data_IF_232545346175
#
_entry.id   IF_232545346175
#
_cell.length_a   1.000
_cell.length_b   1.000
_cell.length_c   1.000
_cell.angle_alpha   90.00
_cell.angle_beta   90.00
_cell.angle_gamma   90.00
#
_symmetry.space_group_name_H-M   'P 1'
#
loop_
_entity.id
_entity.type
_entity.pdbx_description
1 polymer ?
#
# COMPACT_ATOMS: atom_id res chain seq x y z
N UNK A 1 2.88 70.21 -25.65
CA UNK A 1 3.85 69.53 -24.21
C UNK A 1 3.17 68.87 -23.41
N UNK A 2 2.99 67.26 -23.15
CA UNK A 2 3.98 65.99 -23.33
C UNK A 2 4.46 65.76 -21.80
N UNK A 3 3.74 64.79 -20.90
CA UNK A 3 4.40 63.91 -20.52
C UNK A 3 4.54 64.35 -18.99
N UNK A 4 4.67 63.63 -17.94
CA UNK A 4 4.42 62.26 -17.76
C UNK A 4 3.30 61.80 -16.15
N UNK A 5 2.33 61.02 -15.96
CA UNK A 5 1.68 60.08 -15.82
C UNK A 5 2.40 58.54 -15.84
N UNK A 6 3.26 58.20 -14.36
CA UNK A 6 4.13 57.03 -14.38
C UNK A 6 3.24 56.50 -13.16
N UNK A 7 2.13 55.94 -13.29
CA UNK A 7 1.67 54.24 -13.72
C UNK A 7 2.30 53.78 -12.55
N UNK A 8 1.77 53.85 -11.21
CA UNK A 8 1.65 52.49 -10.53
C UNK A 8 1.33 51.28 -11.21
N UNK A 9 2.80 50.61 -11.03
CA UNK A 9 2.70 49.32 -11.39
C UNK A 9 2.02 48.39 -10.02
N UNK A 10 0.82 48.43 -10.50
CA UNK A 10 0.02 47.07 -9.33
C UNK A 10 0.55 45.91 -9.73
N UNK A 11 1.03 45.31 -9.07
CA UNK A 11 1.70 44.23 -8.31
C UNK A 11 0.71 42.72 -8.40
N UNK A 12 -0.15 42.84 -9.40
CA UNK A 12 -1.24 41.85 -9.26
C UNK A 12 -0.79 40.54 -10.34
N UNK A 13 0.26 39.46 -9.68
CA UNK A 13 0.40 38.62 -9.83
C UNK A 13 0.80 37.47 -8.80
N UNK A 14 -0.01 37.81 -8.21
CA UNK A 14 0.20 36.72 -6.86
C UNK A 14 -0.98 36.22 -6.18
N UNK A 15 -1.52 35.99 -7.50
CA UNK A 15 -3.34 34.96 -6.99
C UNK A 15 -3.47 34.11 -8.28
N UNK A 16 -2.17 33.14 -8.87
CA UNK A 16 -2.16 32.60 -9.53
C UNK A 16 -2.17 31.18 -8.13
N UNK A 17 -4.21 31.51 -8.46
CA UNK A 17 -5.00 30.15 -7.58
C UNK A 17 -4.18 29.33 -9.08
N UNK A 18 -2.88 28.67 -8.82
CA UNK A 18 -3.39 27.39 -9.01
C UNK A 18 -4.14 26.46 -8.09
N UNK A 19 -5.44 26.37 -8.73
CA UNK A 19 -6.15 25.25 -8.84
C UNK A 19 -5.52 24.02 -9.35
N UNK A 20 -4.18 23.53 -8.53
CA UNK A 20 -3.60 22.25 -8.92
C UNK A 20 -5.37 20.76 -9.36
N UNK A 21 -5.47 21.29 -10.36
CA UNK A 21 -6.62 20.36 -10.76
C UNK A 21 -6.23 18.99 -10.31
N UNK A 22 -6.89 18.67 -9.14
CA UNK A 22 -6.70 17.25 -8.35
C UNK A 22 -6.70 16.21 -9.41
N UNK A 23 -5.72 15.69 -9.69
CA UNK A 23 -5.30 14.92 -10.81
C UNK A 23 -6.63 13.85 -11.12
N UNK A 24 -7.10 13.60 -12.14
CA UNK A 24 -8.08 12.35 -12.28
C UNK A 24 -7.44 11.33 -11.77
N UNK A 25 -5.70 10.95 -12.00
CA UNK A 25 -5.33 9.97 -10.92
C UNK A 25 -5.13 9.81 -9.63
N UNK A 26 -5.17 11.15 -9.12
CA UNK A 26 -4.84 10.92 -7.68
C UNK A 26 -6.18 10.27 -7.36
N UNK A 27 -7.36 11.38 -7.34
CA UNK A 27 -8.99 10.66 -6.99
C UNK A 27 -9.02 8.85 -7.44
N UNK A 28 -8.66 8.60 -8.65
CA UNK A 28 -8.46 7.49 -9.19
C UNK A 28 -7.73 6.36 -7.85
N UNK A 29 -6.59 6.63 -7.30
CA UNK A 29 -6.02 5.65 -6.14
C UNK A 29 -5.85 6.48 -4.73
N UNK A 30 -6.70 7.55 -4.31
CA UNK A 30 -6.99 7.93 -3.27
C UNK A 30 -8.04 6.69 -2.52
N UNK A 31 -8.65 5.98 -2.99
CA UNK A 31 -9.43 4.86 -2.30
C UNK A 31 -8.56 3.68 -2.11
N UNK A 32 -7.26 3.58 -2.49
CA UNK A 32 -6.33 2.43 -2.92
C UNK A 32 -5.39 2.84 -1.51
N UNK A 33 -5.43 4.30 -0.87
CA UNK A 33 -4.34 5.04 0.56
C UNK A 33 -5.32 3.97 1.81
N UNK A 34 -4.69 3.08 2.12
CA UNK A 34 -5.02 1.73 3.21
C UNK A 34 -3.98 0.96 3.59
N UNK A 35 -4.69 0.29 5.17
CA UNK A 35 -3.77 -0.81 5.25
C UNK A 35 -4.22 -2.03 4.84
N UNK A 36 -3.34 -3.08 4.43
CA UNK A 36 -3.72 -4.15 3.79
C UNK A 36 -2.94 -5.63 4.69
N UNK A 37 -4.48 -6.25 4.90
CA UNK A 37 -3.74 -7.74 5.47
C UNK A 37 -3.55 -8.69 4.51
N UNK A 38 -2.13 -9.28 4.57
CA UNK A 38 -1.24 -10.24 3.72
C UNK A 38 -1.77 -11.58 4.76
N UNK A 39 -2.36 -12.29 3.81
CA UNK A 39 -3.20 -13.88 4.70
C UNK A 39 -1.84 -14.84 4.76
N UNK A 40 -1.22 -14.89 3.64
CA UNK A 40 -0.25 -15.55 3.57
C UNK A 40 1.02 -14.64 3.97
N UNK A 41 1.83 -14.53 4.91
CA UNK A 41 2.99 -13.60 5.11
C UNK A 41 3.64 -13.40 3.62
N UNK A 42 4.07 -12.76 3.96
CA UNK A 42 5.17 -11.96 2.77
C UNK A 42 6.23 -12.81 2.13
N UNK A 43 6.67 -13.99 3.17
CA UNK A 43 7.67 -14.89 3.33
C UNK A 43 7.96 -15.51 1.02
N UNK A 44 6.58 -15.81 1.06
CA UNK A 44 6.99 -16.39 -0.09
C UNK A 44 7.21 -15.44 -1.53
N UNK A 45 7.72 -14.61 -1.03
CA UNK A 45 8.34 -13.50 -1.99
C UNK A 45 9.82 -13.61 -1.36
N UNK A 46 10.33 -14.50 -1.38
CA UNK A 46 12.09 -14.91 -1.00
C UNK A 46 12.50 -14.98 -1.86
N UNK A 47 11.95 -15.88 -3.20
CA UNK A 47 12.65 -16.74 -4.25
C UNK A 47 12.29 -15.53 -5.46
N UNK A 48 12.01 -13.90 -5.06
CA UNK A 48 11.89 -13.09 -6.22
C UNK A 48 12.77 -11.85 -5.43
N UNK A 49 13.44 -12.24 -4.40
CA UNK A 49 14.04 -11.72 -3.75
C UNK A 49 14.06 -10.89 -2.67
N UNK A 50 13.17 -10.45 -1.98
CA UNK A 50 12.57 -10.40 -0.78
C UNK A 50 13.47 -11.43 0.30
N UNK A 51 13.99 -10.84 1.65
CA UNK A 51 14.45 -11.63 2.58
C UNK A 51 13.49 -12.34 3.28
N UNK A 52 14.14 -13.79 3.34
CA UNK A 52 13.41 -15.29 3.78
C UNK A 52 13.15 -14.76 5.23
N UNK A 53 13.53 -13.71 6.08
CA UNK A 53 13.84 -13.87 7.03
C UNK A 53 12.80 -12.83 7.31
N UNK A 54 12.26 -11.96 6.69
CA UNK A 54 11.24 -11.17 6.88
C UNK A 54 9.84 -11.49 6.78
N UNK A 55 9.10 -11.65 7.67
CA UNK A 55 7.63 -11.98 7.55
C UNK A 55 6.87 -10.50 7.92
N UNK A 56 5.91 -9.94 6.88
CA UNK A 56 5.29 -9.13 6.86
C UNK A 56 3.60 -9.47 6.87
N UNK A 57 2.61 -9.01 7.58
CA UNK A 57 1.64 -9.56 7.13
C UNK A 57 0.66 -8.30 7.21
N UNK A 58 1.49 -6.86 7.34
CA UNK A 58 0.48 -5.54 7.38
C UNK A 58 1.35 -4.79 6.70
N UNK A 59 0.62 -4.01 5.75
CA UNK A 59 1.08 -2.73 4.80
C UNK A 59 0.53 -1.63 4.84
N UNK A 60 0.59 -0.66 4.59
CA UNK A 60 0.42 0.50 4.24
C UNK A 60 0.53 1.44 3.02
N UNK A 61 -0.25 1.32 1.98
CA UNK A 61 -0.29 1.83 0.64
C UNK A 61 -0.27 3.44 0.66
N UNK A 62 0.48 4.05 0.01
CA UNK A 62 0.67 5.54 -0.01
C UNK A 62 0.41 5.46 -1.18
N UNK A 63 -0.22 5.97 -2.20
CA UNK A 63 -0.09 6.22 -3.58
C UNK A 63 0.52 7.95 -3.82
N UNK A 64 0.41 8.97 -2.39
CA UNK A 64 0.69 10.41 -2.92
C UNK A 64 2.66 9.97 -2.80
N UNK A 65 2.61 8.76 -1.68
CA UNK A 65 4.31 9.23 -1.65
C UNK A 65 4.80 8.17 -2.48
N UNK A 66 4.11 6.91 -3.16
CA UNK A 66 4.14 5.90 -3.98
C UNK A 66 4.68 4.98 -3.69
N UNK A 67 4.09 4.74 -2.21
CA UNK A 67 5.10 3.27 -1.14
C UNK A 67 4.27 2.09 -0.96
N UNK A 68 4.79 1.66 -0.11
CA UNK A 68 4.04 0.01 0.07
C UNK A 68 4.49 0.14 1.56
N UNK A 69 4.44 0.30 2.91
CA UNK A 69 5.04 0.80 4.15
C UNK A 69 4.95 -0.69 4.94
N UNK A 70 5.50 -1.63 5.53
CA UNK A 70 5.47 -2.98 5.68
C UNK A 70 5.80 -2.82 7.46
N UNK A 71 4.35 -3.36 8.48
CA UNK A 71 4.87 -3.32 9.61
C UNK A 71 5.54 -4.29 10.09
N UNK A 72 6.82 -4.57 11.11
CA UNK A 72 6.50 -5.67 12.52
C UNK A 72 5.51 -6.04 13.17
N UNK A 73 4.70 -6.91 13.17
CA UNK A 73 3.52 -7.28 13.65
C UNK A 73 3.94 -7.39 15.21
N UNK A 74 5.10 -7.56 15.67
CA UNK A 74 4.92 -7.32 17.29
C UNK A 74 5.45 -6.04 17.81
N UNK A 75 5.68 -5.07 16.65
CA UNK A 75 6.58 -3.40 17.70
C UNK A 75 5.49 -2.71 16.97
N UNK A 76 4.43 -3.32 15.82
CA UNK A 76 3.90 -2.07 14.77
C UNK A 76 4.75 -0.51 13.90
N UNK A 77 5.98 -0.66 14.05
CA UNK A 77 6.83 -0.01 13.56
C UNK A 77 7.22 -0.56 12.27
N UNK A 78 7.34 0.62 11.37
CA UNK A 78 7.62 0.51 10.05
C UNK A 78 9.32 0.08 9.83
N UNK A 79 9.41 -1.09 9.36
CA UNK A 79 10.17 -2.17 9.58
C UNK A 79 10.52 -1.93 7.56
N UNK A 80 10.18 -1.85 6.84
CA UNK A 80 10.51 -1.66 5.38
C UNK A 80 9.92 -0.93 4.68
N UNK A 81 10.18 -0.25 3.81
CA UNK A 81 9.27 0.87 2.68
C UNK A 81 9.98 0.58 1.33
N UNK A 82 8.95 0.15 0.70
CA UNK A 82 9.04 -0.40 -0.54
C UNK A 82 8.37 0.75 -1.89
N UNK A 83 9.25 1.63 -2.41
CA UNK A 83 9.11 2.31 -3.30
C UNK A 83 8.75 1.88 -4.70
N UNK A 84 7.33 2.73 -5.46
CA UNK A 84 7.00 2.41 -6.01
C UNK A 84 6.69 3.52 -7.31
N UNK A 85 7.15 2.87 -8.70
CA UNK A 85 7.03 3.46 -9.64
C UNK A 85 5.50 3.30 -10.38
N UNK A 86 4.81 4.17 -10.66
CA UNK A 86 4.03 3.49 -11.73
C UNK A 86 4.36 3.26 -12.95
N UNK A 87 3.84 2.21 -13.52
CA UNK A 87 4.28 1.42 -15.02
C UNK A 87 2.79 1.82 -15.44
N UNK A 88 2.16 1.12 -15.74
CA UNK A 88 0.78 1.31 -16.70
C UNK A 88 -0.67 0.93 -16.46
N UNK A 89 -1.84 2.04 -15.82
CA UNK A 89 -2.74 1.34 -15.00
C UNK A 89 -2.45 1.41 -13.90
N UNK A 90 -2.84 0.06 -12.85
CA UNK A 90 -2.78 -0.26 -11.79
C UNK A 90 -1.30 -0.50 -11.44
N UNK A 91 -0.25 -0.83 -12.27
CA UNK A 91 0.72 -1.99 -11.85
C UNK A 91 1.73 -1.00 -11.67
N UNK A 92 2.43 -1.37 -10.60
CA UNK A 92 3.78 -0.34 -10.27
C UNK A 92 5.29 -1.31 -10.08
N UNK A 93 6.22 -0.83 -10.49
CA UNK A 93 7.44 -1.10 -10.27
C UNK A 93 7.73 -1.33 -8.95
N UNK A 94 8.27 -2.24 -8.27
CA UNK A 94 9.07 -1.96 -6.80
C UNK A 94 10.55 -1.22 -6.91
N UNK A 95 11.05 -0.74 -6.39
CA UNK A 95 12.02 -0.32 -6.39
C UNK A 95 13.04 -1.22 -5.74
N UNK A 96 14.11 -1.68 -6.47
CA UNK A 96 15.14 -2.74 -5.92
C UNK A 96 14.87 -4.11 -6.38
N UNK A 97 13.59 -4.46 -6.72
CA UNK A 97 13.37 -5.66 -6.88
C UNK A 97 12.88 -5.74 -8.75
N UNK A 98 13.12 -6.91 -9.39
CA UNK A 98 12.92 -6.65 -10.88
C UNK A 98 12.11 -7.88 -11.23
N UNK A 99 11.82 -8.84 -10.05
CA UNK A 99 11.22 -9.94 -10.38
C UNK A 99 9.81 -10.09 -9.78
N UNK A 100 9.40 -9.11 -9.61
CA UNK A 100 7.77 -8.72 -9.13
C UNK A 100 7.52 -7.56 -8.84
N UNK A 101 6.14 -7.36 -9.29
CA UNK A 101 5.53 -6.07 -9.66
C UNK A 101 4.24 -6.09 -8.37
N UNK A 102 3.71 -4.83 -8.29
CA UNK A 102 2.45 -5.01 -7.12
C UNK A 102 1.56 -4.08 -8.26
N UNK A 103 -0.08 -4.61 -8.01
CA UNK A 103 -0.99 -4.44 -8.41
C UNK A 103 -1.99 -3.88 -7.77
N UNK A 104 -2.61 -2.97 -7.99
CA UNK A 104 -3.88 -2.45 -7.66
C UNK A 104 -5.59 -3.05 -7.93
N UNK A 105 -6.12 -3.79 -7.24
CA UNK A 105 -7.19 -4.36 -8.17
C UNK A 105 -8.51 -3.84 -7.30
N UNK A 106 -9.52 -3.78 -7.79
CA UNK A 106 -10.84 -3.27 -7.55
C UNK A 106 -11.34 -3.74 -6.30
N UNK A 107 -11.83 -3.84 -4.91
CA UNK A 107 -12.56 -3.76 -3.77
C UNK A 107 -11.26 -3.95 -2.93
N UNK A 108 -10.30 -2.50 -2.89
CA UNK A 108 -9.13 -2.04 -1.92
C UNK A 108 -8.38 -3.75 -2.02
N UNK A 109 -7.58 -4.58 -3.07
CA UNK A 109 -6.99 -5.85 -2.96
C UNK A 109 -5.52 -5.04 -3.76
N UNK A 110 -4.38 -6.10 -3.07
CA UNK A 110 -2.85 -5.60 -3.31
C UNK A 110 -2.44 -6.97 -3.59
N UNK A 111 -1.88 -6.59 -4.76
CA UNK A 111 -1.62 -8.35 -5.41
C UNK A 111 -0.23 -8.26 -5.89
N UNK A 112 0.94 -9.06 -5.42
CA UNK A 112 2.49 -9.20 -5.88
C UNK A 112 2.29 -9.98 -7.61
N UNK A 113 2.74 -9.61 -8.23
CA UNK A 113 2.13 -10.52 -9.27
C UNK A 113 3.67 -10.68 -10.36
N UNK A 114 3.76 -11.70 -11.13
CA UNK A 114 5.73 -11.84 -11.56
C UNK A 114 6.02 -10.55 -13.31
N UNK A 115 4.91 -10.92 -13.50
CA UNK A 115 5.08 -9.91 -14.52
C UNK A 115 3.65 -8.78 -14.90
N UNK A 116 4.92 -7.78 -15.05
CA UNK A 116 3.98 -6.10 -15.14
C UNK A 116 3.00 -5.79 -16.25
N UNK A 117 3.33 -6.95 -17.50
CA UNK A 117 1.98 -6.87 -18.49
C UNK A 117 0.82 -7.57 -18.39
N UNK A 118 1.28 -8.79 -17.33
CA UNK A 118 0.09 -9.72 -17.60
C UNK A 118 -0.69 -9.97 -15.66
N UNK A 119 -1.42 -9.37 -15.24
CA UNK A 119 -2.03 -8.99 -14.34
C UNK A 119 -2.61 -10.63 -13.46
N UNK A 120 -2.75 -11.61 -14.29
CA UNK A 120 -2.67 -12.66 -14.09
C UNK A 120 -2.04 -13.24 -13.39
N UNK A 121 -0.21 -13.10 -13.35
CA UNK A 121 0.61 -13.66 -12.94
C UNK A 121 0.89 -13.75 -10.99
N UNK A 122 -0.21 -13.98 -10.77
CA UNK A 122 -0.28 -13.70 -9.89
C UNK A 122 1.10 -14.74 -8.64
N UNK A 123 1.34 -14.04 -7.27
CA UNK A 123 2.12 -14.53 -6.68
C UNK A 123 1.22 -14.58 -5.04
N UNK A 124 0.91 -13.06 -4.47
CA UNK A 124 0.35 -13.51 -3.12
C UNK A 124 -0.45 -12.12 -3.22
N UNK A 125 -0.74 -11.68 -2.29
CA UNK A 125 -2.04 -10.80 -2.35
C UNK A 125 -2.54 -10.28 -0.89
N UNK A 126 -3.11 -9.44 -0.70
CA UNK A 126 -3.90 -8.77 0.70
C UNK A 126 -5.03 -8.08 0.35
N UNK A 127 -5.79 -7.86 1.25
CA UNK A 127 -7.33 -7.21 1.32
C UNK A 127 -7.11 -6.17 2.16
N UNK A 128 -7.75 -4.71 1.82
CA UNK A 128 -7.79 -4.14 3.07
C UNK A 128 -9.09 -3.74 3.79
N UNK A 129 -9.71 -4.26 2.89
CA UNK A 129 -11.65 -4.14 4.00
C UNK A 129 -11.82 -4.55 5.34
N UNK A 130 -12.16 -3.01 6.29
CA UNK A 130 -12.26 -2.54 7.38
C UNK A 130 -10.78 -2.40 8.07
N UNK A 131 -9.65 -2.64 7.44
CA UNK A 131 -8.55 -1.87 7.94
C UNK A 131 -8.11 -0.89 8.00
N UNK A 132 -8.72 0.11 8.40
CA UNK A 132 -9.05 1.62 8.26
C UNK A 132 -7.98 2.77 8.74
N UNK A 133 -7.63 1.97 10.25
CA UNK A 133 -6.48 2.70 10.71
C UNK A 133 -5.20 2.06 11.93
N UNK A 134 -4.61 2.13 11.98
CA UNK A 134 -3.36 1.47 12.38
C UNK A 134 -4.15 0.68 14.18
N UNK A 135 -4.84 1.40 14.53
CA UNK A 135 -4.98 0.42 15.91
C UNK A 135 -6.36 -0.60 15.43
N UNK A 136 -7.17 -0.44 14.38
CA UNK A 136 -8.05 -1.09 13.56
C UNK A 136 -7.34 -2.64 13.13
N UNK A 137 -5.70 -2.12 12.65
CA UNK A 137 -4.81 -3.46 12.56
C UNK A 137 -4.64 -4.43 13.41
N UNK A 138 -4.38 -3.40 14.56
CA UNK A 138 -4.03 -4.65 15.87
C UNK A 138 -4.87 -5.06 16.70
N UNK A 139 -6.16 -4.59 16.30
CA UNK A 139 -7.60 -5.46 16.78
C UNK A 139 -7.78 -6.69 16.15
N UNK A 140 -7.75 -6.17 14.75
CA UNK A 140 -7.65 -7.38 13.80
C UNK A 140 -6.30 -8.42 13.74
N UNK A 141 -5.58 -8.30 14.33
CA UNK A 141 -4.37 -9.22 14.41
C UNK A 141 -4.67 -9.91 16.18
N UNK A 142 -5.19 -9.05 17.04
CA UNK A 142 -5.44 -10.28 18.14
C UNK A 142 -6.65 -11.16 18.15
N UNK A 143 -7.38 -10.63 17.06
CA UNK A 143 -8.22 -11.32 16.69
C UNK A 143 -8.24 -12.67 15.85
N UNK A 144 -7.09 -12.50 14.69
CA UNK A 144 -6.70 -13.55 13.77
C UNK A 144 -5.45 -14.67 14.71
N UNK A 145 -5.28 -13.89 15.99
CA UNK A 145 -4.22 -14.73 16.54
C UNK A 145 -5.07 -15.69 17.72
N UNK A 146 -6.39 -14.98 18.32
CA UNK A 146 -6.83 -15.66 19.00
C UNK A 146 -7.92 -16.76 18.22
N UNK A 147 -8.36 -16.47 16.57
CA UNK A 147 -8.64 -17.42 16.22
C UNK A 147 -7.61 -19.07 15.98
N UNK A 148 -6.10 -18.74 16.22
CA UNK A 148 -5.40 -19.35 15.66
C UNK A 148 -5.47 -20.12 16.55
N UNK A 149 -5.41 -19.91 18.31
CA UNK A 149 -5.03 -20.22 18.89
C UNK A 149 -6.16 -21.06 19.40
N UNK A 150 -7.51 -20.77 19.01
CA UNK A 150 -8.45 -21.48 19.78
C UNK A 150 -8.68 -22.77 18.23
N UNK A 151 -8.26 -22.38 17.67
CA UNK A 151 -8.30 -24.13 16.15
C UNK A 151 -7.17 -24.76 16.92
N UNK A 152 -6.48 -24.34 17.26
CA UNK A 152 -5.00 -25.12 17.57
C UNK A 152 -5.86 -25.81 18.97
N UNK A 153 -6.05 -25.11 20.10
CA UNK A 153 -6.63 -26.56 20.95
C UNK A 153 -7.99 -27.35 20.73
N UNK A 154 -8.92 -26.82 19.46
CA UNK A 154 -9.80 -27.39 19.19
C UNK A 154 -9.54 -28.94 18.08
N UNK A 155 -8.26 -28.78 17.48
CA UNK A 155 -7.41 -30.17 17.26
C UNK A 155 -6.61 -31.19 18.15
N UNK A 156 -6.44 -30.30 19.62
CA UNK A 156 -6.00 -31.24 20.40
C UNK A 156 -7.12 -31.71 21.54
N UNK A 157 -8.64 -31.19 21.34
CA UNK A 157 -10.01 -31.81 21.62
C UNK A 157 -10.38 -33.55 21.22
N UNK A 158 -9.51 -33.90 20.15
CA UNK A 158 -9.68 -34.92 19.60
C UNK A 158 -8.78 -35.93 20.64
N UNK A 159 -9.57 -36.68 22.01
CA UNK A 159 -9.06 -37.93 22.39
C UNK A 159 -9.69 -38.43 23.26
N UNK A 160 -9.65 -39.44 23.72
CA UNK A 160 -9.21 -40.65 22.83
C UNK A 160 -10.10 -41.48 22.25
N UNK A 161 -10.36 -42.66 21.17
CA UNK A 161 -10.79 -43.61 21.42
C UNK A 161 -10.91 -44.53 22.50
#
# INVERSE_FOLDING_TARGET
MYRKVILTCILICLTSNSNCIESSLEKKYEAFNHYYYFHTQLEQLGKYGFSETEKFQYGKFDFKTASLDLYDIDTWEVKKILKLKNYKDNVFLVDGYKKFFLYTEPKLQLVFIKDKDNIKSYITGGHGEDLTTLDACKEHAKKVKKEIDDAQQCDGCQGPM
#
